data_IF_192239315760
#
_entry.id   IF_192239315760
#
_cell.length_a   1.000
_cell.length_b   1.000
_cell.length_c   1.000
_cell.angle_alpha   90.00
_cell.angle_beta   90.00
_cell.angle_gamma   90.00
#
_symmetry.space_group_name_H-M   'P 1'
#
loop_
_entity.id
_entity.type
_entity.pdbx_description
1 polymer ?
#
# COMPACT_ATOMS: atom_id res chain seq x y z
N UNK A 1 4.66 6.62 9.85
CA UNK A 1 5.34 6.91 8.13
C UNK A 1 3.79 6.71 6.95
N UNK A 2 3.88 7.51 6.51
CA UNK A 2 2.64 7.54 5.61
C UNK A 2 3.10 6.60 3.97
N UNK A 3 2.50 5.27 3.90
CA UNK A 3 3.00 4.43 2.41
C UNK A 3 1.71 4.80 1.54
N UNK A 4 1.27 5.18 0.75
CA UNK A 4 0.81 5.46 -0.08
C UNK A 4 0.66 4.20 -1.23
N UNK A 5 -0.74 3.28 -1.26
CA UNK A 5 -0.30 2.39 -2.04
C UNK A 5 -1.59 2.47 -3.18
N UNK A 6 -1.10 2.64 -4.61
CA UNK A 6 -2.25 2.58 -5.71
C UNK A 6 -1.45 1.70 -7.10
N UNK A 7 -2.71 1.88 -7.95
CA UNK A 7 -2.31 1.29 -9.09
C UNK A 7 -2.82 2.05 -9.90
N UNK A 8 -2.62 1.88 -11.26
CA UNK A 8 -2.86 2.72 -12.42
C UNK A 8 -2.20 1.74 -13.48
N UNK A 9 -3.02 2.29 -14.70
CA UNK A 9 -2.00 1.91 -16.07
C UNK A 9 -0.91 2.71 -16.78
N UNK A 10 -0.09 3.37 -15.87
CA UNK A 10 0.78 4.58 -16.42
C UNK A 10 1.31 5.08 -15.52
N UNK A 11 2.66 5.13 -15.08
CA UNK A 11 3.49 5.92 -13.85
C UNK A 11 3.86 6.71 -14.80
N UNK A 12 4.07 7.65 -14.11
CA UNK A 12 5.05 9.08 -14.02
C UNK A 12 5.30 9.37 -13.16
N UNK A 13 6.49 9.46 -12.87
CA UNK A 13 8.06 9.75 -12.03
C UNK A 13 7.60 11.27 -11.13
N UNK A 14 7.44 12.36 -12.38
CA UNK A 14 7.33 13.14 -11.88
C UNK A 14 6.22 13.96 -10.95
N UNK A 15 5.14 13.15 -11.65
CA UNK A 15 4.08 13.41 -10.55
C UNK A 15 4.20 12.94 -8.75
N UNK A 16 5.27 12.63 -8.54
CA UNK A 16 5.99 12.16 -7.17
C UNK A 16 6.74 13.71 -6.75
N UNK A 17 7.04 14.26 -7.60
CA UNK A 17 7.84 15.90 -7.25
C UNK A 17 6.56 16.23 -6.17
N UNK A 18 5.12 16.25 -6.46
CA UNK A 18 4.42 16.95 -5.29
C UNK A 18 3.22 16.21 -5.23
N UNK A 19 3.06 16.44 -3.86
CA UNK A 19 1.75 15.57 -3.14
C UNK A 19 0.31 15.87 -3.66
N UNK A 20 0.55 16.90 -4.22
CA UNK A 20 -1.07 17.36 -4.68
C UNK A 20 -1.17 16.98 -5.92
N UNK A 21 -0.13 16.90 -7.03
CA UNK A 21 0.00 16.43 -8.20
C UNK A 21 -0.21 14.72 -8.39
N UNK A 22 0.42 14.00 -7.20
CA UNK A 22 0.19 12.91 -7.06
C UNK A 22 -1.69 12.33 -6.99
N UNK A 23 -1.89 13.23 -5.75
CA UNK A 23 -3.46 13.01 -5.47
C UNK A 23 -4.51 13.28 -6.57
N UNK A 24 -3.62 14.51 -7.63
CA UNK A 24 -4.95 14.41 -8.92
C UNK A 24 -4.60 13.33 -9.61
N UNK A 25 -3.79 12.66 -9.88
CA UNK A 25 -3.18 12.27 -10.83
C UNK A 25 -3.58 10.36 -10.48
N UNK A 26 -3.54 10.11 -8.99
CA UNK A 26 -3.88 8.58 -8.30
C UNK A 26 -5.24 8.99 -7.13
N UNK A 27 -6.24 9.25 -7.16
CA UNK A 27 -7.34 9.47 -6.92
C UNK A 27 -7.38 8.37 -5.92
N UNK A 28 -7.54 7.51 -6.18
CA UNK A 28 -7.86 6.07 -5.48
C UNK A 28 -7.20 5.65 -4.32
N UNK A 29 -5.78 5.98 -4.32
CA UNK A 29 -4.95 6.09 -3.19
C UNK A 29 -5.39 5.17 -1.76
N UNK A 30 -4.69 4.38 -1.46
CA UNK A 30 -4.83 4.60 0.00
C UNK A 30 -3.64 4.74 1.05
N UNK A 31 -3.56 5.46 1.90
CA UNK A 31 -2.40 5.94 2.59
C UNK A 31 -2.52 4.79 3.92
N UNK A 32 -1.42 4.39 4.52
CA UNK A 32 -1.42 3.53 5.43
C UNK A 32 -0.39 4.13 6.29
N UNK A 33 -0.56 3.74 7.54
CA UNK A 33 0.51 4.32 8.48
C UNK A 33 1.04 3.57 9.86
N UNK A 34 2.22 3.59 8.99
CA UNK A 34 3.31 2.78 9.94
C UNK A 34 4.68 3.00 10.94
N UNK A 35 4.99 2.15 11.56
CA UNK A 35 6.34 2.97 12.32
C UNK A 35 7.28 3.28 11.16
N UNK A 36 7.35 1.84 10.41
CA UNK A 36 9.08 1.93 9.44
C UNK A 36 8.79 0.56 8.59
N UNK A 37 9.53 0.39 7.71
CA UNK A 37 9.51 -0.36 6.37
C UNK A 37 10.07 -2.00 7.07
N UNK A 38 10.34 -2.11 8.36
CA UNK A 38 9.87 -3.51 8.83
C UNK A 38 8.22 -3.53 8.89
N UNK A 39 7.58 -2.92 9.65
CA UNK A 39 6.16 -2.83 9.28
C UNK A 39 5.39 -3.16 7.60
N UNK A 40 6.16 -2.39 6.95
CA UNK A 40 5.82 -2.55 5.54
C UNK A 40 5.65 -3.39 5.10
N UNK A 41 6.91 -4.47 5.06
CA UNK A 41 7.59 -5.66 4.84
C UNK A 41 6.69 -7.12 5.82
N UNK A 42 6.33 -6.76 6.93
CA UNK A 42 5.33 -7.47 7.65
C UNK A 42 3.99 -7.95 7.38
N UNK A 43 3.61 -6.52 6.42
CA UNK A 43 2.19 -6.31 6.25
C UNK A 43 1.92 -7.01 4.57
N UNK A 44 3.12 -6.77 3.65
CA UNK A 44 3.32 -7.28 2.95
C UNK A 44 3.55 -9.03 2.65
N UNK A 45 3.95 -9.70 3.62
CA UNK A 45 4.25 -11.15 3.90
C UNK A 45 2.82 -11.61 4.27
N UNK A 46 1.85 -10.76 4.94
CA UNK A 46 0.82 -11.25 5.45
C UNK A 46 -0.09 -11.25 4.14
N UNK A 47 -0.04 -10.04 3.05
CA UNK A 47 -1.00 -10.34 1.97
C UNK A 47 -0.42 -11.46 1.62
N UNK A 48 0.83 -11.85 1.67
CA UNK A 48 0.96 -12.71 0.36
C UNK A 48 2.24 -12.74 -0.47
N UNK A 49 2.82 -11.48 -0.22
CA UNK A 49 4.23 -10.78 -1.44
C UNK A 49 5.16 -10.81 -0.20
N UNK A 50 5.76 -11.85 -0.95
CA UNK A 50 7.14 -11.93 0.00
C UNK A 50 8.81 -11.57 -0.62
N UNK A 51 8.54 -10.90 -1.88
CA UNK A 51 9.91 -10.12 -2.82
C UNK A 51 9.14 -8.97 -3.81
N UNK A 52 9.84 -8.12 -2.77
CA UNK A 52 9.97 -6.34 -3.49
C UNK A 52 10.59 -5.55 -3.53
N UNK A 53 10.91 -5.45 -4.77
CA UNK A 53 11.76 -4.78 -5.94
C UNK A 53 11.28 -3.04 -5.20
N UNK A 54 12.30 -2.47 -4.71
CA UNK A 54 12.50 -0.48 -3.99
C UNK A 54 13.62 -0.17 -5.04
N UNK A 55 13.24 1.21 -5.14
CA UNK A 55 13.90 2.08 -5.47
C UNK A 55 13.48 3.34 -4.81
N UNK A 56 15.03 3.90 -4.45
CA UNK A 56 14.75 5.38 -3.58
C UNK A 56 14.62 6.15 -5.05
N UNK A 57 13.65 7.62 -4.49
CA UNK A 57 13.42 8.59 -5.42
C UNK A 57 14.25 9.98 -4.79
N UNK A 58 14.80 10.37 -5.68
CA UNK A 58 15.81 11.89 -5.39
C UNK A 58 14.84 12.87 -5.66
N UNK A 59 15.21 14.23 -4.96
CA UNK A 59 14.54 15.13 -4.77
C UNK A 59 13.00 15.64 -5.07
N UNK A 60 12.18 14.71 -4.71
CA UNK A 60 10.72 14.40 -4.97
C UNK A 60 10.23 14.38 -3.27
N UNK A 61 8.54 14.93 -2.98
CA UNK A 61 8.15 14.42 -1.81
C UNK A 61 7.93 13.23 -1.46
N UNK A 62 8.40 12.42 -2.28
CA UNK A 62 7.83 10.61 -1.50
C UNK A 62 9.88 10.15 -2.01
N UNK A 63 10.18 9.51 -0.52
CA UNK A 63 11.80 9.16 -0.95
C UNK A 63 11.77 7.71 -1.37
N UNK A 64 10.94 7.17 -1.47
CA UNK A 64 11.16 5.45 -1.80
C UNK A 64 10.12 5.18 -2.47
N UNK A 65 9.94 4.10 -3.66
CA UNK A 65 8.89 2.89 -3.75
C UNK A 65 9.11 2.08 -4.18
N UNK A 66 7.92 1.25 -3.91
CA UNK A 66 8.20 -0.26 -4.25
C UNK A 66 7.25 -0.56 -5.11
N UNK A 67 7.70 -1.72 -6.23
CA UNK A 67 6.81 -2.52 -7.25
C UNK A 67 6.11 -3.72 -6.77
N UNK A 68 4.55 -3.79 -6.88
CA UNK A 68 3.98 -4.94 -6.58
C UNK A 68 3.50 -5.34 -7.73
N UNK A 69 3.54 -4.78 -9.13
CA UNK A 69 2.91 -5.14 -10.39
C UNK A 69 2.78 -6.59 -10.48
N UNK A 70 4.45 -7.24 -10.49
CA UNK A 70 4.61 -8.91 -10.08
C UNK A 70 3.20 -9.56 -9.65
N UNK A 71 2.71 -9.32 -8.66
CA UNK A 71 1.78 -9.45 -7.27
C UNK A 71 0.41 -9.61 -7.48
N UNK A 72 -0.42 -10.17 -7.26
CA UNK A 72 -2.04 -9.88 -6.98
C UNK A 72 -2.34 -9.41 -5.80
N UNK A 73 -3.23 -8.78 -5.43
CA UNK A 73 -3.75 -7.99 -3.76
C UNK A 73 -4.70 -8.89 -3.95
N UNK A 74 -4.29 -9.72 -2.14
CA UNK A 74 -5.47 -10.61 -1.97
C UNK A 74 -6.83 -9.47 -2.35
N UNK A 75 -8.22 -10.48 -2.40
CA UNK A 75 -9.30 -10.19 -2.76
C UNK A 75 -10.24 -11.12 -1.27
N UNK A 76 -10.26 -10.14 -0.44
CA UNK A 76 -10.61 -11.18 0.81
C UNK A 76 -11.97 -10.67 1.06
N UNK A 77 -12.74 -11.58 1.48
CA UNK A 77 -14.14 -11.53 1.98
C UNK A 77 -14.12 -10.83 3.64
N UNK A 78 -15.27 -10.47 3.83
CA UNK A 78 -15.08 -9.36 5.25
C UNK A 78 -14.57 -10.43 6.43
N UNK A 79 -14.94 -11.89 6.44
CA UNK A 79 -14.51 -12.54 7.31
C UNK A 79 -12.68 -12.96 7.17
N UNK A 80 -12.69 -13.13 6.21
CA UNK A 80 -11.18 -13.21 5.70
C UNK A 80 -10.35 -12.46 6.40
N UNK A 81 -10.88 -10.92 5.76
CA UNK A 81 -10.53 -9.89 6.37
C UNK A 81 -10.26 -9.36 7.69
N UNK A 82 -11.38 -9.68 8.76
CA UNK A 82 -11.17 -9.93 9.92
C UNK A 82 -10.45 -10.91 10.73
N UNK A 83 -9.92 -11.78 10.08
CA UNK A 83 -8.94 -12.84 10.42
C UNK A 83 -7.53 -12.34 9.80
N UNK A 84 -7.63 -11.74 8.67
CA UNK A 84 -6.06 -10.65 8.43
C UNK A 84 -6.12 -9.80 9.45
N UNK A 85 -6.48 -8.91 9.67
CA UNK A 85 -6.57 -7.83 10.76
C UNK A 85 -6.23 -8.03 12.20
N UNK A 86 -6.84 -9.26 12.50
CA UNK A 86 -6.12 -9.87 13.88
C UNK A 86 -4.84 -10.53 13.58
N UNK A 87 -4.61 -10.82 12.67
CA UNK A 87 -3.26 -11.50 12.60
C UNK A 87 -2.46 -10.83 12.38
N UNK A 88 -2.67 -9.24 11.43
CA UNK A 88 -1.81 -7.86 11.68
C UNK A 88 -1.41 -6.89 12.97
N UNK A 89 -2.01 -7.08 13.68
CA UNK A 89 -2.22 -6.82 15.11
C UNK A 89 -1.41 -7.66 15.60
N UNK A 90 -1.58 -8.86 16.05
CA UNK A 90 -1.38 -9.91 16.86
C UNK A 90 0.57 -9.93 16.03
N UNK A 91 1.05 -10.09 15.34
CA UNK A 91 2.09 -9.89 14.46
C UNK A 91 3.19 -8.46 14.78
N UNK A 92 2.39 -7.50 14.59
CA UNK A 92 2.91 -6.46 14.69
C UNK A 92 2.78 -5.72 15.61
N UNK A 93 2.10 -6.00 17.11
CA UNK A 93 2.25 -5.64 18.24
C UNK A 93 1.62 -4.21 18.40
N UNK A 94 0.31 -4.15 17.76
CA UNK A 94 -0.05 -2.76 17.54
C UNK A 94 -1.12 -2.67 18.25
N UNK A 95 -1.93 -1.59 18.78
CA UNK A 95 -3.28 -1.58 19.12
C UNK A 95 -4.18 -1.23 18.25
N UNK A 96 -5.55 -2.23 18.45
CA UNK A 96 -6.77 -2.58 17.72
C UNK A 96 -7.38 -1.20 17.35
N UNK A 97 -7.27 -0.62 16.08
CA UNK A 97 -7.46 0.71 15.83
C UNK A 97 -8.25 0.72 14.64
N UNK A 98 -9.58 1.38 15.30
CA UNK A 98 -10.73 1.44 13.79
C UNK A 98 -10.12 2.62 12.68
N UNK A 99 -9.32 3.66 12.65
CA UNK A 99 -8.98 4.06 12.03
C UNK A 99 -8.03 3.18 10.82
N UNK A 100 -7.29 2.47 11.07
CA UNK A 100 -6.20 1.76 10.77
C UNK A 100 -7.27 0.48 9.83
N UNK A 101 -8.05 0.14 10.30
CA UNK A 101 -9.06 -0.74 10.24
C UNK A 101 -9.16 -0.41 8.67
N UNK A 102 -9.45 0.62 8.73
CA UNK A 102 -10.45 1.51 7.36
C UNK A 102 -9.53 1.38 6.51
N UNK A 103 -8.26 2.06 6.83
CA UNK A 103 -6.95 2.12 5.64
C UNK A 103 -6.98 0.80 5.53
N UNK A 104 -7.13 -0.43 5.80
CA UNK A 104 -6.80 -1.80 5.05
C UNK A 104 -8.02 -2.37 4.32
N UNK A 105 -9.02 -1.62 4.32
CA UNK A 105 -10.19 -2.34 4.42
C UNK A 105 -10.34 -2.19 2.81
N UNK A 106 -9.62 -1.82 1.90
CA UNK A 106 -9.21 -1.68 0.15
C UNK A 106 -9.47 -3.18 -0.63
N UNK A 107 -8.34 -4.16 0.51
CA UNK A 107 -8.11 -5.18 0.35
C UNK A 107 -9.28 -5.92 0.54
N UNK A 108 -10.61 -5.39 0.71
CA UNK A 108 -12.28 -6.75 0.72
C UNK A 108 -12.58 -6.05 -0.90
N UNK A 109 -12.12 -4.35 -1.83
CA UNK A 109 -12.72 -4.17 -2.50
C UNK A 109 -11.71 -3.39 -3.89
N UNK A 110 -11.35 -2.72 -3.72
CA UNK A 110 -10.05 -2.03 -4.34
C UNK A 110 -9.21 -2.95 -5.16
N UNK A 111 -8.91 -3.89 -4.38
CA UNK A 111 -7.98 -4.86 -4.68
C UNK A 111 -7.98 -5.90 -6.03
N UNK A 112 -9.28 -5.54 -6.21
CA UNK A 112 -10.55 -6.61 -7.50
C UNK A 112 -10.00 -5.30 -9.16
N UNK A 113 -10.00 -4.60 -8.85
CA UNK A 113 -9.79 -3.43 -9.58
C UNK A 113 -8.56 -2.92 -9.99
N UNK A 114 -7.45 -2.94 -8.84
CA UNK A 114 -6.05 -2.35 -9.15
C UNK A 114 -5.73 -3.84 -9.81
N UNK A 115 -5.79 -5.25 -9.06
CA UNK A 115 -5.38 -6.41 -9.90
C UNK A 115 -5.89 -6.50 -11.66
N UNK A 116 -6.58 -5.42 -12.07
CA UNK A 116 -6.51 -5.55 -13.84
C UNK A 116 -6.14 -4.37 -14.14
N UNK A 117 -5.05 -3.26 -13.12
CA UNK A 117 -3.75 -2.85 -14.10
C UNK A 117 -2.59 -2.77 -14.07
N UNK A 118 -2.11 -2.11 -15.19
CA UNK A 118 -0.91 -2.73 -15.54
C UNK A 118 -0.03 -2.37 -13.76
N UNK A 119 -0.06 -1.33 -13.40
CA UNK A 119 1.19 -1.24 -12.09
C UNK A 119 0.52 -1.07 -10.46
N UNK A 120 1.04 -1.48 -9.81
CA UNK A 120 0.57 -1.64 -8.28
C UNK A 120 1.74 -1.31 -7.79
N UNK A 121 1.85 0.27 -6.94
CA UNK A 121 2.56 0.49 -6.16
C UNK A 121 2.72 1.53 -4.90
N UNK A 122 3.47 0.92 -3.87
CA UNK A 122 3.67 2.11 -2.87
C UNK A 122 5.04 2.96 -2.73
N UNK A 123 4.63 4.08 -2.41
CA UNK A 123 5.25 4.89 -2.31
C UNK A 123 5.22 5.56 -0.83
N UNK A 124 6.56 5.87 -0.81
CA UNK A 124 6.37 6.53 1.35
C UNK A 124 7.40 8.43 1.38
N UNK A 125 5.94 8.68 1.62
CA UNK A 125 6.17 10.10 2.06
C UNK A 125 7.86 10.42 3.03
N UNK A 126 7.99 11.56 2.68
CA UNK A 126 9.43 12.05 3.28
C UNK A 126 8.85 12.60 5.06
#
# INVERSE_FOLDING_TARGET
MNFNFFASNKIDLDNFQDIGEFVENYPDFQTIMLNDENELKLLLELIGINEVYNQDLNDSEFVKYWDLSSYKLPYLSAEQYDDFYRNWIIKSKRENNMDEYGSLIFLQGLSSDWNQMHYRLIVKEK
#
